data_IF_156674291357
#
_entry.id   IF_156674291357
#
_cell.length_a   1.000
_cell.length_b   1.000
_cell.length_c   1.000
_cell.angle_alpha   90.00
_cell.angle_beta   90.00
_cell.angle_gamma   90.00
#
_symmetry.space_group_name_H-M   'P 1'
#
loop_
_entity.id
_entity.type
_entity.pdbx_description
1 polymer ?
#
# COMPACT_ATOMS: atom_id res chain seq x y z
N UNK A 1 -22.90 -9.56 -3.53
CA UNK A 1 -21.35 -10.19 -3.46
C UNK A 1 -20.53 -8.69 -2.84
N UNK A 2 -19.70 -8.95 -2.16
CA UNK A 2 -19.02 -8.54 -1.37
C UNK A 2 -17.63 -8.02 -2.46
N UNK A 3 -17.14 -6.82 -2.96
CA UNK A 3 -16.73 -6.58 -3.88
C UNK A 3 -15.89 -6.39 -3.42
N UNK A 4 -13.91 -7.27 -3.60
CA UNK A 4 -12.97 -6.81 -2.89
C UNK A 4 -12.17 -6.25 -3.50
N UNK A 5 -11.91 -4.95 -3.40
CA UNK A 5 -11.33 -4.22 -4.49
C UNK A 5 -9.94 -4.16 -4.04
N UNK A 6 -8.64 -3.52 -4.38
CA UNK A 6 -7.75 -3.59 -3.85
C UNK A 6 -7.46 -1.96 -3.10
N UNK A 7 -6.41 -2.31 -2.36
CA UNK A 7 -6.16 -1.07 -1.64
C UNK A 7 -4.87 -0.30 -1.90
N UNK A 8 -4.98 0.70 -2.49
CA UNK A 8 -4.24 1.95 -2.80
C UNK A 8 -3.71 3.02 -2.02
N UNK A 9 -3.00 3.28 -1.38
CA UNK A 9 -2.65 4.29 -0.82
C UNK A 9 -0.85 5.00 -0.86
N UNK A 10 -0.81 6.28 -0.28
CA UNK A 10 0.37 6.92 -0.36
C UNK A 10 0.23 7.69 0.71
N UNK A 11 1.66 7.34 1.71
CA UNK A 11 1.55 8.46 2.98
C UNK A 11 2.59 9.65 2.19
N UNK A 12 2.02 10.95 2.78
CA UNK A 12 3.36 11.99 2.90
C UNK A 12 4.34 12.21 3.88
N UNK A 13 5.51 12.42 2.79
CA UNK A 13 6.42 12.71 2.82
C UNK A 13 7.63 10.91 2.83
N UNK A 14 6.46 9.91 2.12
CA UNK A 14 7.26 8.75 2.28
C UNK A 14 7.25 8.00 0.93
N UNK A 15 8.40 7.50 0.41
CA UNK A 15 8.06 7.27 -1.00
C UNK A 15 7.62 5.74 -1.60
N UNK A 16 6.56 5.14 -2.19
CA UNK A 16 6.35 4.01 -2.25
C UNK A 16 7.11 2.64 -2.20
N UNK A 17 8.70 2.65 -2.59
CA UNK A 17 9.44 2.21 -2.39
C UNK A 17 10.19 1.86 -1.17
N UNK A 18 10.32 3.05 -0.41
CA UNK A 18 10.74 3.15 1.09
C UNK A 18 9.51 2.35 2.21
N UNK A 19 8.05 2.73 1.92
CA UNK A 19 7.43 2.14 2.53
C UNK A 19 7.72 0.51 2.67
N UNK A 20 7.08 0.16 0.94
CA UNK A 20 7.09 -0.75 0.57
C UNK A 20 8.39 -2.14 1.11
N UNK A 21 9.90 -1.18 1.20
CA UNK A 21 11.17 -1.96 2.20
C UNK A 21 10.99 -1.86 3.78
N UNK A 22 10.17 -0.88 4.70
CA UNK A 22 10.20 -0.90 5.87
C UNK A 22 9.23 -1.78 5.87
N UNK A 23 8.13 -1.35 5.51
CA UNK A 23 6.62 -3.00 5.56
C UNK A 23 7.32 -4.04 5.81
N UNK A 24 8.59 -4.76 4.21
CA UNK A 24 8.90 -6.15 4.17
C UNK A 24 9.82 -6.22 5.35
N UNK A 25 10.75 -5.05 5.90
CA UNK A 25 11.43 -5.16 7.37
C UNK A 25 10.62 -5.73 8.24
N UNK A 26 9.36 -5.88 8.57
CA UNK A 26 8.46 -5.89 9.34
C UNK A 26 7.48 -7.86 8.98
N UNK A 27 7.69 -8.27 7.88
CA UNK A 27 6.97 -9.74 8.00
C UNK A 27 5.54 -8.77 6.92
N UNK A 28 5.45 -7.30 6.81
CA UNK A 28 4.55 -7.23 5.59
C UNK A 28 4.44 -7.10 4.49
N UNK A 29 4.20 -8.20 3.69
CA UNK A 29 3.94 -7.68 2.04
C UNK A 29 3.23 -6.83 1.18
N UNK A 30 3.83 -5.95 0.63
CA UNK A 30 3.23 -5.06 -0.08
C UNK A 30 3.61 -5.08 -1.15
N UNK A 31 3.04 -4.28 -2.13
CA UNK A 31 3.54 -3.61 -3.44
C UNK A 31 4.02 -2.61 -4.01
N UNK A 32 4.81 -1.75 -4.05
CA UNK A 32 5.06 -0.58 -4.48
C UNK A 32 4.93 -0.77 -6.43
N UNK A 33 4.96 0.58 -6.99
CA UNK A 33 5.18 0.70 -8.75
C UNK A 33 3.66 0.98 -9.05
N UNK A 34 3.70 1.31 -10.46
CA UNK A 34 2.53 1.54 -10.75
C UNK A 34 1.27 0.52 -11.34
N UNK A 35 1.18 -0.71 -10.73
CA UNK A 35 0.64 -2.06 -10.69
C UNK A 35 0.38 -2.16 -12.21
N UNK A 36 1.46 -1.91 -13.25
CA UNK A 36 0.69 -2.06 -14.47
C UNK A 36 -0.49 -1.42 -15.25
N UNK A 37 -1.07 -0.33 -14.45
CA UNK A 37 -1.95 0.55 -14.58
C UNK A 37 -1.97 2.09 -14.86
N UNK A 38 -0.74 2.59 -15.40
CA UNK A 38 -0.47 3.91 -15.56
C UNK A 38 -1.69 4.75 -15.93
N UNK A 39 -2.29 4.26 -17.16
CA UNK A 39 -3.92 5.03 -17.43
C UNK A 39 -4.87 4.92 -16.34
N UNK A 40 -4.70 4.48 -15.51
CA UNK A 40 -5.35 4.66 -14.00
C UNK A 40 -4.66 5.53 -12.96
N UNK A 41 -3.53 5.22 -12.70
CA UNK A 41 -2.45 6.74 -11.97
C UNK A 41 -2.58 8.09 -12.40
N UNK A 42 -2.99 8.38 -13.87
CA UNK A 42 -3.08 9.37 -14.18
C UNK A 42 -4.09 10.17 -14.45
N UNK A 43 -5.69 9.31 -14.75
CA UNK A 43 -7.00 9.71 -14.21
C UNK A 43 -7.27 10.06 -12.64
N UNK A 44 -5.85 9.57 -11.92
CA UNK A 44 -5.83 9.97 -10.17
C UNK A 44 -5.10 11.01 -10.22
N UNK A 45 -4.38 11.33 -10.78
CA UNK A 45 -3.78 12.78 -10.66
C UNK A 45 -2.18 12.44 -9.95
N UNK A 46 -2.28 11.26 -10.15
CA UNK A 46 -0.62 10.79 -9.31
C UNK A 46 0.07 10.69 -10.24
N UNK A 47 1.04 11.11 -10.55
CA UNK A 47 2.18 11.51 -11.51
C UNK A 47 2.77 10.16 -11.84
N UNK A 48 3.13 10.16 -13.28
CA UNK A 48 3.68 8.78 -13.87
C UNK A 48 4.58 8.20 -14.03
N UNK A 49 5.47 9.38 -13.15
CA UNK A 49 6.93 9.04 -12.67
C UNK A 49 6.53 8.40 -10.60
N UNK A 50 5.08 9.26 -10.18
CA UNK A 50 5.07 8.33 -8.49
C UNK A 50 4.09 6.91 -8.88
N UNK A 51 5.10 6.30 -8.01
CA UNK A 51 4.46 4.95 -7.92
C UNK A 51 3.34 4.81 -6.92
N UNK A 52 2.33 3.94 -6.07
CA UNK A 52 1.40 4.22 -5.06
C UNK A 52 2.24 2.61 -4.67
N UNK A 53 1.42 2.27 -3.34
CA UNK A 53 1.55 1.56 -1.82
C UNK A 53 0.53 0.43 -2.87
N UNK A 54 0.10 -0.66 -2.91
CA UNK A 54 -0.60 -1.73 -3.08
C UNK A 54 -0.90 -2.55 -1.81
N UNK A 55 -1.72 -3.08 -1.25
CA UNK A 55 -1.90 -3.49 -0.23
C UNK A 55 -2.65 -4.99 -0.60
N UNK A 56 -2.74 -6.03 -1.14
CA UNK A 56 -3.76 -6.96 -1.54
C UNK A 56 -4.15 -7.80 -0.15
N UNK A 57 -5.73 -7.91 -0.07
CA UNK A 57 -6.16 -8.75 1.32
C UNK A 57 -6.45 -10.02 0.34
N UNK A 58 -6.81 -11.12 0.75
CA UNK A 58 -7.48 -12.30 0.39
C UNK A 58 -8.18 -12.66 1.30
N UNK A 59 -8.82 -13.63 1.29
CA UNK A 59 -9.85 -14.45 2.24
C UNK A 59 -8.96 -15.37 3.42
N UNK A 60 -7.70 -15.61 2.99
CA UNK A 60 -6.29 -16.18 3.99
C UNK A 60 -6.10 -15.30 5.68
N UNK A 61 -6.58 -13.05 5.16
CA UNK A 61 -5.70 -12.79 5.83
C UNK A 61 -6.71 -13.09 6.67
N UNK A 62 -5.99 -12.57 8.22
CA UNK A 62 -6.62 -12.24 9.48
C UNK A 62 -6.98 -10.82 9.70
N UNK A 63 -7.52 -10.24 10.67
CA UNK A 63 -7.85 -9.39 11.40
C UNK A 63 -6.53 -8.82 12.21
N UNK A 64 -5.99 -9.53 12.70
CA UNK A 64 -4.75 -9.25 13.54
C UNK A 64 -3.37 -9.20 12.44
N UNK A 65 -3.33 -9.60 11.70
CA UNK A 65 -2.39 -9.58 10.51
C UNK A 65 -3.18 -7.88 9.74
N UNK A 66 -3.90 -7.36 9.59
CA UNK A 66 -4.71 -5.77 9.88
C UNK A 66 -4.32 -4.98 10.38
N UNK A 67 -4.23 -5.46 11.80
CA UNK A 67 -3.84 -5.04 12.79
C UNK A 67 -2.57 -4.40 13.00
N UNK A 68 -1.78 -5.24 12.45
CA UNK A 68 -0.33 -5.53 12.72
C UNK A 68 0.38 -4.39 11.20
N UNK A 69 -0.13 -4.53 10.32
CA UNK A 69 -0.21 -3.57 9.36
C UNK A 69 -0.74 -1.89 9.67
N UNK A 70 -1.73 -1.96 10.10
CA UNK A 70 -2.51 -0.71 10.64
C UNK A 70 -0.92 0.10 11.66
N UNK A 71 -0.76 -0.74 12.83
CA UNK A 71 0.10 -0.01 13.47
C UNK A 71 1.31 0.16 12.93
N UNK A 72 2.01 -0.44 11.89
CA UNK A 72 3.35 -0.04 11.42
C UNK A 72 2.91 0.97 10.40
N UNK A 73 1.68 1.04 9.80
CA UNK A 73 1.56 2.38 9.19
C UNK A 73 1.46 3.85 9.91
N UNK A 74 0.92 3.57 11.14
CA UNK A 74 1.04 4.84 12.17
C UNK A 74 2.43 5.15 12.62
N UNK A 75 3.19 4.19 13.15
CA UNK A 75 4.19 4.32 13.38
C UNK A 75 5.25 5.13 12.59
N UNK A 76 5.04 4.91 10.89
CA UNK A 76 5.59 5.15 9.81
C UNK A 76 4.91 6.60 9.65
N UNK A 77 3.80 6.73 9.89
CA UNK A 77 3.42 7.68 9.23
C UNK A 77 3.62 9.06 10.61
N UNK A 78 3.96 8.92 11.22
CA UNK A 78 5.15 9.74 12.65
C UNK A 78 3.19 10.41 13.57
N UNK A 79 2.26 8.82 13.26
CA UNK A 79 0.88 9.42 14.09
C UNK A 79 0.88 8.53 15.63
#
# INVERSE_FOLDING_TARGET
>A
MHMRVPIIFNVHGVSPAQMATVLAERDIGVRDGNMYSPRLLTRLSIAPESDAVRASLAHYNSFEEVDRFLGALHEIAGE
#
